data_IF_506433112548
#
_entry.id   IF_506433112548
#
_cell.length_a   1.000
_cell.length_b   1.000
_cell.length_c   1.000
_cell.angle_alpha   90.00
_cell.angle_beta   90.00
_cell.angle_gamma   90.00
#
_symmetry.space_group_name_H-M   'P 1'
#
loop_
_entity.id
_entity.type
_entity.pdbx_description
1 polymer ?
#
# COMPACT_ATOMS: atom_id res chain seq x y z
N UNK A 1 -38.06 -26.61 21.66
CA UNK A 1 -36.47 -27.39 21.69
C UNK A 1 -35.65 -28.07 21.22
N UNK A 2 -35.42 -28.26 20.09
CA UNK A 2 -33.89 -28.57 19.07
C UNK A 2 -33.82 -27.54 18.65
N UNK A 3 -33.86 -26.40 17.97
CA UNK A 3 -33.20 -25.39 17.31
C UNK A 3 -31.87 -24.80 18.71
N UNK A 4 -32.45 -24.42 19.86
CA UNK A 4 -31.63 -24.28 20.61
C UNK A 4 -30.57 -24.77 20.98
N UNK A 5 -30.89 -26.69 20.90
CA UNK A 5 -29.87 -27.51 20.65
C UNK A 5 -28.75 -27.45 19.68
N UNK A 6 -29.40 -27.27 18.07
CA UNK A 6 -28.54 -27.56 17.03
C UNK A 6 -27.55 -26.03 17.48
N UNK A 7 -28.14 -24.96 17.91
CA UNK A 7 -27.15 -23.37 17.98
C UNK A 7 -26.48 -24.02 19.41
N UNK A 8 -26.32 -24.90 20.18
CA UNK A 8 -25.28 -24.86 21.38
C UNK A 8 -24.17 -26.54 20.53
N UNK A 9 -25.35 -26.89 19.55
CA UNK A 9 -23.77 -27.82 19.33
C UNK A 9 -22.94 -27.51 18.41
N UNK A 10 -23.88 -26.06 17.35
CA UNK A 10 -22.89 -25.28 16.35
C UNK A 10 -21.79 -24.42 17.01
N UNK A 11 -22.31 -24.15 17.87
CA UNK A 11 -21.14 -23.60 19.08
C UNK A 11 -20.05 -23.88 19.55
N UNK A 12 -20.55 -25.28 20.28
CA UNK A 12 -19.61 -26.40 20.32
C UNK A 12 -18.77 -26.69 19.59
N UNK A 13 -18.66 -26.88 18.44
CA UNK A 13 -18.59 -27.74 16.84
C UNK A 13 -16.97 -26.00 17.07
N UNK A 14 -17.52 -24.87 16.89
CA UNK A 14 -16.92 -23.95 16.78
C UNK A 14 -15.78 -23.48 17.41
N UNK A 15 -16.03 -24.01 18.84
CA UNK A 15 -14.94 -23.62 19.85
C UNK A 15 -14.20 -25.01 20.77
N UNK A 16 -14.52 -26.20 20.11
CA UNK A 16 -13.47 -27.19 20.07
C UNK A 16 -12.30 -27.09 18.75
N UNK A 17 -13.19 -26.66 17.73
CA UNK A 17 -11.65 -26.39 16.61
C UNK A 17 -11.23 -25.17 17.37
N UNK A 18 -10.24 -25.25 17.74
CA UNK A 18 -8.92 -25.17 17.98
C UNK A 18 -8.38 -24.73 16.40
N UNK A 19 -7.85 -23.24 16.16
CA UNK A 19 -7.83 -22.82 14.98
C UNK A 19 -6.21 -23.40 14.43
N UNK A 20 -7.49 -25.17 13.77
CA UNK A 20 -6.28 -25.93 12.91
C UNK A 20 -5.17 -24.80 12.26
N UNK A 21 -3.93 -24.89 12.10
CA UNK A 21 -2.84 -24.66 11.64
C UNK A 21 -3.40 -25.16 9.91
N UNK A 22 -4.07 -24.04 8.94
CA UNK A 22 -4.66 -24.23 7.89
C UNK A 22 -4.39 -25.21 7.18
N UNK A 23 -4.34 -26.67 7.32
CA UNK A 23 -3.66 -27.94 6.45
C UNK A 23 -3.97 -28.05 5.29
N UNK A 24 -5.18 -27.11 5.00
CA UNK A 24 -6.02 -27.17 3.55
C UNK A 24 -5.21 -25.98 2.48
N UNK A 25 -4.91 -26.24 0.99
CA UNK A 25 -4.27 -25.63 0.44
C UNK A 25 -4.88 -24.45 -0.04
N UNK A 26 -6.23 -24.53 0.45
CA UNK A 26 -6.70 -23.00 0.33
C UNK A 26 -6.51 -21.67 1.69
N UNK A 27 -6.55 -22.62 3.14
CA UNK A 27 -6.42 -21.69 3.78
C UNK A 27 -4.69 -21.16 3.92
N UNK A 28 -3.87 -22.14 3.26
CA UNK A 28 -2.62 -21.40 2.99
C UNK A 28 -2.87 -20.06 1.31
N UNK A 29 -3.55 -20.06 0.86
CA UNK A 29 -3.95 -18.86 0.13
C UNK A 29 -4.30 -18.15 0.54
N UNK A 30 -5.19 -18.26 1.30
CA UNK A 30 -5.75 -17.30 2.07
C UNK A 30 -5.05 -16.16 2.91
N UNK A 31 -3.73 -16.95 3.95
CA UNK A 31 -3.38 -16.60 4.55
C UNK A 31 -2.17 -15.52 3.58
N UNK A 32 -1.44 -16.08 2.44
CA UNK A 32 -0.94 -15.59 1.43
C UNK A 32 -1.35 -14.29 0.79
N UNK A 33 -2.76 -14.04 0.55
CA UNK A 33 -3.77 -12.75 0.39
C UNK A 33 -3.66 -11.97 1.00
N UNK A 34 -3.75 -12.72 2.33
CA UNK A 34 -4.03 -11.84 2.99
C UNK A 34 -2.83 -11.05 3.44
N UNK A 35 -1.66 -11.67 3.87
CA UNK A 35 -0.36 -10.92 3.84
C UNK A 35 0.05 -9.61 2.30
N UNK A 36 -0.43 -10.46 1.30
CA UNK A 36 -0.20 -9.65 -0.07
C UNK A 36 -1.12 -8.61 -0.08
N UNK A 37 -2.50 -8.42 0.97
CA UNK A 37 -3.54 -7.58 0.97
C UNK A 37 -2.65 -6.12 1.57
N UNK A 38 -2.36 -6.89 2.54
CA UNK A 38 -1.79 -5.72 3.70
C UNK A 38 -0.27 -5.19 3.35
N UNK A 39 0.25 -5.82 2.04
CA UNK A 39 1.32 -5.02 1.90
C UNK A 39 0.99 -3.89 0.92
N UNK A 40 -0.53 -4.06 0.08
CA UNK A 40 -1.00 -3.47 -1.25
C UNK A 40 -1.43 -2.03 -0.23
N UNK A 41 -2.37 -2.58 0.88
CA UNK A 41 -3.02 -1.22 1.21
C UNK A 41 -1.70 -0.22 2.02
N UNK A 42 -0.34 -0.55 2.49
CA UNK A 42 0.26 0.43 2.85
C UNK A 42 0.75 1.40 1.59
N UNK A 43 1.37 0.43 0.42
CA UNK A 43 1.11 1.50 -0.97
C UNK A 43 0.11 2.34 -1.37
N UNK A 44 -1.31 2.05 -1.37
CA UNK A 44 -2.50 2.73 -1.80
C UNK A 44 -2.74 3.73 -1.09
N UNK A 45 -1.98 3.21 0.57
CA UNK A 45 -2.76 4.34 1.58
C UNK A 45 -2.68 5.91 1.69
N UNK A 46 -1.26 5.98 1.26
CA UNK A 46 -1.11 7.58 0.23
C UNK A 46 -2.09 8.52 0.14
N UNK A 47 -2.49 7.85 -1.51
CA UNK A 47 -3.17 7.96 -2.67
C UNK A 47 -4.56 7.98 -1.86
N UNK A 48 -5.38 6.93 -0.56
CA UNK A 48 -6.37 6.98 -0.43
C UNK A 48 -6.89 8.14 0.81
N UNK A 49 -5.54 8.65 1.08
CA UNK A 49 -6.12 10.17 2.12
C UNK A 49 -6.04 11.25 0.98
N UNK A 50 -5.31 10.92 -0.26
CA UNK A 50 -5.34 12.36 -0.96
C UNK A 50 -6.84 12.47 -1.44
N UNK A 51 -7.05 11.44 -1.60
CA UNK A 51 -8.74 11.36 -1.90
C UNK A 51 -9.23 12.14 -1.40
N UNK A 52 -9.76 12.60 -0.20
CA UNK A 52 -9.99 13.08 1.34
C UNK A 52 -9.61 14.97 1.41
N UNK A 53 -7.83 15.24 1.29
CA UNK A 53 -7.49 15.86 1.10
C UNK A 53 -7.89 17.12 0.68
N UNK A 54 -7.84 18.42 0.89
CA UNK A 54 -8.25 19.89 -0.32
C UNK A 54 -6.76 20.42 0.59
N UNK A 55 -5.68 19.92 0.98
CA UNK A 55 -4.51 20.57 0.74
C UNK A 55 -3.33 19.44 1.20
N UNK A 56 -2.37 19.47 0.78
CA UNK A 56 -1.13 18.83 1.07
C UNK A 56 0.09 19.40 0.75
N UNK A 57 1.08 18.89 1.81
CA UNK A 57 2.59 19.32 1.93
C UNK A 57 3.15 18.83 1.29
N UNK A 58 4.20 19.10 0.75
CA UNK A 58 5.51 18.28 -0.43
C UNK A 58 6.54 18.76 0.38
N UNK A 59 7.06 18.08 0.70
CA UNK A 59 8.61 18.21 1.58
C UNK A 59 9.56 17.42 0.37
N UNK A 60 9.99 18.77 -0.21
CA UNK A 60 11.51 18.56 -0.78
C UNK A 60 12.86 19.26 -0.63
N UNK A 61 14.16 18.44 -0.82
CA UNK A 61 14.99 19.13 -0.59
C UNK A 61 15.64 20.29 -0.95
N UNK A 62 16.31 21.10 0.23
CA UNK A 62 16.21 22.47 0.35
C UNK A 62 16.50 23.43 -0.61
N UNK A 63 17.61 22.17 -1.22
CA UNK A 63 18.82 22.86 -2.53
C UNK A 63 17.70 22.77 -3.92
N UNK A 64 16.57 22.26 -4.05
CA UNK A 64 15.56 21.76 -5.05
C UNK A 64 15.06 23.25 -5.74
N UNK A 65 14.43 23.43 -6.38
CA UNK A 65 13.75 24.31 -7.37
C UNK A 65 12.37 24.01 -7.03
N UNK A 66 11.50 24.65 -6.20
CA UNK A 66 9.71 24.48 -6.29
C UNK A 66 9.39 24.50 -7.46
N UNK A 67 9.32 24.85 -8.53
CA UNK A 67 8.49 24.20 -9.77
C UNK A 67 9.17 23.06 -10.31
N UNK A 68 10.31 22.70 -10.27
CA UNK A 68 10.80 21.18 -10.30
C UNK A 68 9.97 20.43 -9.49
N UNK A 69 10.50 20.53 -8.44
CA UNK A 69 9.91 19.53 -7.52
C UNK A 69 8.51 19.17 -7.42
N UNK A 70 7.51 20.41 -7.47
CA UNK A 70 6.02 20.20 -7.56
C UNK A 70 5.80 19.50 -9.30
N UNK A 71 6.95 19.93 -10.28
CA UNK A 71 6.66 18.98 -12.08
C UNK A 71 6.89 17.52 -11.52
N UNK A 72 7.69 17.11 -10.76
CA UNK A 72 7.84 15.79 -10.43
C UNK A 72 7.13 15.26 -9.67
N UNK A 73 6.35 16.15 -8.96
CA UNK A 73 5.44 15.34 -8.03
C UNK A 73 4.39 15.17 -9.12
N UNK A 74 3.63 15.80 -9.66
CA UNK A 74 2.92 16.13 -10.88
C UNK A 74 2.93 14.85 -12.12
N UNK A 75 4.13 14.63 -12.51
CA UNK A 75 4.43 13.70 -13.23
C UNK A 75 4.28 12.14 -12.63
N UNK A 76 5.34 12.23 -11.22
CA UNK A 76 5.06 10.87 -10.32
C UNK A 76 3.29 10.49 -10.31
N UNK A 77 2.38 11.68 -9.69
CA UNK A 77 1.14 11.21 -9.35
C UNK A 77 -0.11 10.57 -10.58
N UNK A 78 0.86 11.31 -11.87
CA UNK A 78 0.47 10.81 -13.17
C UNK A 78 0.55 9.32 -12.90
N UNK A 79 1.73 9.12 -13.18
CA UNK A 79 2.55 7.36 -13.14
C UNK A 79 1.36 6.78 -12.65
N UNK A 80 1.41 7.23 -11.22
CA UNK A 80 0.85 6.41 -10.23
C UNK A 80 -0.96 6.37 -10.76
N UNK A 81 -1.41 7.72 -11.32
CA UNK A 81 -3.23 7.18 -11.28
C UNK A 81 -2.91 6.29 -12.98
N UNK A 82 -2.94 6.67 -13.66
CA UNK A 82 -2.34 5.55 -15.02
C UNK A 82 -2.30 4.23 -14.82
N UNK A 83 -1.56 4.30 -13.94
CA UNK A 83 -0.86 2.09 -13.29
C UNK A 83 -2.06 2.09 -12.61
N UNK A 84 -2.63 2.37 -11.66
CA UNK A 84 -4.10 2.40 -11.13
C UNK A 84 -5.17 1.83 -11.80
N UNK A 85 -4.94 3.31 -13.34
CA UNK A 85 -6.17 2.26 -13.90
C UNK A 85 -5.71 1.32 -14.80
N UNK A 86 -4.98 0.97 -14.99
CA UNK A 86 -4.81 -0.11 -16.13
C UNK A 86 -5.49 -1.52 -15.09
N UNK A 87 -4.39 -1.66 -13.78
CA UNK A 87 -4.85 -2.33 -12.80
C UNK A 87 -5.86 -2.52 -12.42
N UNK A 88 -7.24 -1.60 -12.39
CA UNK A 88 -8.17 -1.66 -11.79
C UNK A 88 -9.22 -2.27 -13.36
N UNK A 89 -8.53 -1.88 -14.68
CA UNK A 89 -9.15 -2.63 -15.90
C UNK A 89 -9.12 -4.13 -15.79
N UNK A 90 -7.84 -4.57 -15.16
CA UNK A 90 -7.59 -5.62 -15.52
C UNK A 90 -8.06 -6.80 -14.22
N UNK A 91 -8.20 -6.09 -13.18
CA UNK A 91 -9.12 -6.94 -12.06
C UNK A 91 -10.68 -6.41 -11.97
N UNK A 92 -11.15 -5.64 -12.99
CA UNK A 92 -12.31 -5.74 -13.07
C UNK A 92 -12.81 -6.83 -14.20
N UNK A 93 -11.76 -6.94 -15.08
CA UNK A 93 -12.21 -8.28 -16.08
C UNK A 93 -11.99 -9.53 -15.92
N UNK A 94 -11.05 -9.59 -14.52
CA UNK A 94 -10.51 -10.75 -13.59
C UNK A 94 -11.92 -10.66 -12.61
N UNK A 95 -12.69 -9.39 -12.25
CA UNK A 95 -13.83 -9.77 -11.33
C UNK A 95 -15.28 -10.55 -12.26
N UNK A 96 -15.19 -10.18 -13.33
CA UNK A 96 -16.64 -10.28 -13.65
C UNK A 96 -15.96 -11.72 -14.75
N UNK A 97 -15.11 -12.33 -14.90
CA UNK A 97 -14.53 -13.64 -15.38
C UNK A 97 -14.69 -14.69 -14.06
N UNK A 98 -14.59 -14.36 -12.93
CA UNK A 98 -14.69 -15.14 -11.76
C UNK A 98 -16.40 -15.14 -11.45
N UNK A 99 -17.36 -14.40 -12.07
CA UNK A 99 -18.67 -15.05 -12.00
C UNK A 99 -19.27 -15.98 -12.11
N UNK A 100 -18.52 -17.05 -13.03
CA UNK A 100 -19.08 -18.61 -13.37
C UNK A 100 -18.68 -19.49 -12.03
N UNK A 101 -17.39 -19.16 -11.22
CA UNK A 101 -17.25 -19.40 -9.88
C UNK A 101 -18.10 -19.42 -8.90
N UNK A 102 -19.16 -18.32 -8.89
CA UNK A 102 -19.85 -18.15 -8.02
C UNK A 102 -21.10 -19.12 -8.25
N UNK A 103 -21.36 -19.73 -9.01
CA UNK A 103 -22.16 -20.28 -9.18
C UNK A 103 -22.09 -22.10 -8.46
N UNK A 104 -20.97 -22.34 -8.18
CA UNK A 104 -20.46 -23.41 -7.83
C UNK A 104 -20.76 -23.63 -6.22
N UNK A 105 -21.21 -24.05 -5.33
CA UNK A 105 -21.25 -24.52 -4.08
C UNK A 105 -19.99 -24.39 -3.33
N UNK A 106 -19.67 -23.32 -2.86
CA UNK A 106 -18.65 -22.92 -1.78
C UNK A 106 -18.38 -21.81 -1.62
N UNK A 107 -17.19 -20.85 -0.99
CA UNK A 107 -16.96 -19.71 -0.27
C UNK A 107 -16.15 -19.35 -1.74
N UNK A 108 -16.59 -17.83 -2.17
CA UNK A 108 -16.38 -17.12 -3.44
C UNK A 108 -15.31 -16.36 -3.25
N UNK A 109 -14.06 -17.05 -2.97
CA UNK A 109 -13.30 -16.72 -2.46
C UNK A 109 -12.20 -15.21 -3.19
N UNK A 110 -12.50 -15.84 -4.79
CA UNK A 110 -12.42 -15.11 -6.29
C UNK A 110 -12.88 -14.23 -5.97
N UNK A 111 -14.16 -13.81 -6.04
CA UNK A 111 -15.28 -13.03 -6.07
C UNK A 111 -14.76 -11.69 -5.10
N UNK A 112 -14.75 -11.93 -3.77
CA UNK A 112 -14.49 -11.45 -2.98
C UNK A 112 -12.67 -10.85 -3.11
N UNK A 113 -11.59 -11.52 -3.02
CA UNK A 113 -10.46 -11.02 -3.75
C UNK A 113 -10.32 -10.23 -4.66
N UNK A 114 -10.91 -10.33 -5.68
CA UNK A 114 -11.28 -9.34 -6.75
C UNK A 114 -11.94 -7.68 -6.54
N UNK A 115 -12.93 -7.98 -5.77
CA UNK A 115 -13.90 -6.59 -5.49
C UNK A 115 -12.80 -6.42 -4.70
N UNK A 116 -12.35 -6.39 -3.22
CA UNK A 116 -11.24 -5.66 -2.83
C UNK A 116 -10.01 -5.30 -3.83
N UNK A 117 -9.56 -5.97 -4.52
CA UNK A 117 -8.43 -5.16 -5.28
C UNK A 117 -9.00 -3.78 -6.53
N UNK A 118 -10.46 -4.49 -6.90
CA UNK A 118 -10.83 -3.53 -7.76
C UNK A 118 -11.23 -2.29 -6.86
N UNK A 119 -11.77 -2.02 -6.15
CA UNK A 119 -11.90 -0.95 -4.74
C UNK A 119 -10.62 -0.80 -4.46
N UNK A 120 -9.49 -0.81 -4.12
CA UNK A 120 -8.39 -0.64 -3.48
C UNK A 120 -7.82 0.30 -4.62
N UNK A 121 -7.72 -0.30 -6.05
CA UNK A 121 -7.24 0.79 -7.50
C UNK A 121 -8.13 1.44 -7.56
N UNK A 122 -9.65 1.50 -7.71
CA UNK A 122 -10.47 2.50 -8.00
C UNK A 122 -10.02 3.77 -6.94
N UNK A 123 -9.81 3.46 -5.23
CA UNK A 123 -10.10 4.13 -4.36
C UNK A 123 -8.36 5.50 -5.01
N UNK A 124 -7.14 4.35 -4.84
CA UNK A 124 -5.93 4.66 -5.28
C UNK A 124 -5.83 5.77 -6.47
N UNK A 125 -6.34 5.28 -7.50
CA UNK A 125 -6.72 6.29 -8.70
C UNK A 125 -7.31 6.92 -8.98
N UNK A 126 -8.70 7.10 -7.93
CA UNK A 126 -9.57 8.70 -7.51
C UNK A 126 -8.44 9.50 -7.07
N UNK A 127 -7.90 9.06 -5.95
CA UNK A 127 -6.90 9.78 -4.93
C UNK A 127 -6.09 10.64 -5.63
N UNK A 128 -4.94 9.84 -6.55
CA UNK A 128 -4.04 10.65 -7.30
C UNK A 128 -4.43 11.40 -8.42
N UNK A 129 -5.50 11.02 -8.95
CA UNK A 129 -6.70 12.57 -9.67
C UNK A 129 -7.14 13.73 -9.19
N UNK A 130 -7.11 13.20 -7.66
CA UNK A 130 -7.79 14.42 -7.04
C UNK A 130 -6.60 15.28 -6.50
N UNK A 131 -5.30 14.30 -6.14
CA UNK A 131 -3.86 15.03 -5.85
C UNK A 131 -2.83 15.91 -7.63
N UNK A 132 -3.41 15.47 -8.45
CA UNK A 132 -3.33 16.24 -9.37
C UNK A 132 -4.17 17.51 -9.84
N UNK A 133 -5.56 17.30 -9.58
CA UNK A 133 -6.14 18.30 -10.42
C UNK A 133 -7.07 19.45 -9.23
N UNK A 134 -7.24 18.55 -7.75
CA UNK A 134 -8.19 19.52 -6.91
C UNK A 134 -7.03 19.84 -5.71
N UNK A 135 -6.18 18.76 -5.50
CA UNK A 135 -5.51 19.54 -4.01
C UNK A 135 -4.34 20.22 -4.34
N UNK A 136 -4.82 21.68 -3.68
CA UNK A 136 -3.89 22.67 -3.31
C UNK A 136 -2.46 21.87 -2.24
N UNK A 137 -1.25 22.22 -3.37
CA UNK A 137 -0.08 21.55 -2.86
C UNK A 137 1.24 23.11 -2.33
N UNK A 138 1.68 22.74 -1.18
CA UNK A 138 2.61 23.92 -0.66
C UNK A 138 3.71 23.08 -0.48
N UNK A 139 4.80 23.08 -1.39
CA UNK A 139 6.38 22.65 -1.43
C UNK A 139 6.79 23.41 -0.06
N UNK A 140 7.61 22.69 0.85
CA UNK A 140 8.74 23.13 1.98
C UNK A 140 10.13 22.82 1.82
N UNK A 141 10.36 23.35 1.84
CA UNK A 141 12.05 22.90 1.92
C UNK A 141 12.13 21.74 3.31
N UNK A 142 12.71 20.77 3.44
CA UNK A 142 13.20 19.83 4.55
C UNK A 142 14.68 19.45 4.53
N UNK A 143 15.84 19.97 5.01
CA UNK A 143 16.74 19.95 5.33
C UNK A 143 17.40 18.67 5.53
N UNK A 144 16.41 17.57 6.72
CA UNK A 144 16.63 16.13 6.49
C UNK A 144 17.06 15.33 5.11
N UNK A 145 15.94 16.05 4.26
CA UNK A 145 16.13 15.75 2.78
C UNK A 145 16.83 15.60 1.92
N UNK A 146 17.92 17.04 2.47
CA UNK A 146 19.01 17.55 2.65
C UNK A 146 20.37 16.64 2.54
N UNK A 147 20.16 16.69 3.93
CA UNK A 147 21.18 16.02 4.61
C UNK A 147 21.35 14.11 4.10
N UNK A 148 19.86 13.73 3.46
CA UNK A 148 19.85 12.09 2.90
C UNK A 148 20.48 12.52 1.92
N UNK A 149 20.14 13.02 1.16
CA UNK A 149 20.70 13.25 -0.93
C UNK A 149 22.38 13.07 -0.31
N UNK A 150 22.93 14.45 0.27
CA UNK A 150 23.90 14.66 0.90
C UNK A 150 25.10 12.84 1.26
N UNK A 151 23.96 12.16 1.83
CA UNK A 151 24.75 10.81 2.22
C UNK A 151 25.09 9.87 1.32
N UNK A 152 24.86 9.89 0.61
CA UNK A 152 25.09 9.01 -0.73
C UNK A 152 26.18 9.66 -1.10
N UNK A 153 26.92 10.73 -1.09
CA UNK A 153 28.44 11.04 -1.76
C UNK A 153 29.21 10.05 -0.87
N UNK A 154 28.85 10.11 0.70
CA UNK A 154 30.15 9.72 1.67
C UNK A 154 29.91 8.52 1.73
N UNK A 155 31.38 7.49 2.33
CA UNK A 155 32.03 6.94 2.50
C UNK A 155 30.60 5.52 3.65
N UNK A 156 30.90 4.64 3.46
CA UNK A 156 29.48 3.36 3.67
C UNK A 156 29.51 3.88 5.24
N UNK A 157 30.45 4.24 6.30
CA UNK A 157 30.63 4.34 8.02
C UNK A 157 29.13 5.73 8.31
N UNK A 158 29.71 6.74 7.40
CA UNK A 158 29.61 8.23 7.69
C UNK A 158 28.20 8.36 6.81
N UNK A 159 27.83 7.45 5.74
CA UNK A 159 26.73 7.54 5.25
C UNK A 159 25.63 7.13 6.02
N UNK A 160 25.90 5.63 6.64
CA UNK A 160 25.16 4.85 7.89
C UNK A 160 24.30 5.72 8.97
N UNK A 161 26.10 6.74 9.59
CA UNK A 161 25.60 7.77 10.64
C UNK A 161 24.67 8.30 10.19
N UNK A 162 24.91 9.16 8.86
CA UNK A 162 23.73 10.47 8.34
C UNK A 162 22.42 10.01 8.45
N UNK A 163 22.06 8.59 7.55
CA UNK A 163 21.01 8.05 7.40
C UNK A 163 20.15 7.60 8.63
N UNK A 164 20.70 7.29 9.61
CA UNK A 164 20.23 6.80 10.84
C UNK A 164 19.78 7.68 11.89
N UNK A 165 20.35 9.21 11.58
CA UNK A 165 20.23 10.70 12.17
C UNK A 165 19.07 11.31 11.38
N UNK A 166 18.88 11.04 10.30
CA UNK A 166 17.76 11.50 9.11
C UNK A 166 16.42 10.87 9.78
N UNK A 167 16.43 9.12 9.55
CA UNK A 167 15.51 8.30 9.96
C UNK A 167 14.68 9.21 11.28
N UNK A 168 15.58 9.08 12.26
CA UNK A 168 14.99 9.96 13.88
C UNK A 168 14.54 11.02 13.42
N UNK A 169 15.13 12.06 12.83
CA UNK A 169 14.77 13.19 12.47
C UNK A 169 13.14 13.20 11.89
N UNK A 170 12.91 12.69 10.76
CA UNK A 170 11.83 12.19 9.99
C UNK A 170 10.79 11.54 10.01
N UNK A 171 10.68 11.00 12.04
CA UNK A 171 10.14 9.60 12.44
C UNK A 171 10.13 8.34 11.50
N UNK A 172 10.87 8.26 10.70
CA UNK A 172 11.09 7.21 9.23
C UNK A 172 12.26 5.87 10.04
N UNK A 173 11.68 5.33 11.32
CA UNK A 173 12.48 3.98 11.59
C UNK A 173 12.70 3.39 11.02
N UNK A 174 12.06 2.76 9.77
CA UNK A 174 12.67 1.37 8.93
C UNK A 174 13.20 2.21 7.58
N UNK A 175 13.49 4.18 7.20
CA UNK A 175 14.37 4.81 6.43
C UNK A 175 15.78 3.75 6.28
N UNK A 176 16.45 4.09 7.25
CA UNK A 176 17.81 3.57 7.14
C UNK A 176 18.48 1.89 6.89
N UNK A 177 17.35 1.03 7.31
CA UNK A 177 17.20 -0.60 6.82
C UNK A 177 16.91 -0.29 5.05
N UNK A 178 15.99 0.16 4.54
CA UNK A 178 15.79 0.79 3.45
C UNK A 178 16.43 1.35 2.32
N UNK A 179 17.45 2.05 2.90
CA UNK A 179 18.05 2.75 2.25
C UNK A 179 19.90 2.02 2.01
N UNK A 180 19.83 0.89 3.08
CA UNK A 180 20.98 -0.06 3.04
C UNK A 180 20.85 -0.79 1.98
N UNK A 181 19.52 -1.58 2.35
CA UNK A 181 19.12 -2.63 1.33
C UNK A 181 18.81 -2.00 -0.02
N UNK A 182 18.50 -0.85 -0.83
CA UNK A 182 18.68 -0.64 -1.73
C UNK A 182 20.08 -0.28 -2.24
N UNK A 183 21.20 0.33 -1.63
CA UNK A 183 22.50 0.88 -1.62
C UNK A 183 23.48 -0.54 -1.97
N UNK A 184 23.00 -1.62 -1.35
CA UNK A 184 23.57 -3.39 -1.62
C UNK A 184 22.96 -3.94 -2.58
N UNK A 185 21.80 -3.67 -3.45
CA UNK A 185 21.30 -4.38 -4.68
C UNK A 185 21.94 -3.27 -6.10
N UNK A 186 22.51 -2.81 -5.81
CA UNK A 186 22.96 -1.50 -6.75
C UNK A 186 24.29 -1.85 -7.25
N UNK A 187 25.21 -2.76 -6.46
CA UNK A 187 26.78 -2.92 -6.73
C UNK A 187 26.70 -4.82 -7.47
#
# INVERSE_FOLDING_TARGET
MRFQTQLKEAERVRHQAAPEEAKTFLGRMQKRSLRWLAERIGEQRLLWHLRKADSATLHVDADMNLREAEGVMRAAMKRDADRHLRLLVVHFLGLIASAPVAFVPGPNVLGYLFTFTVVGHFLAWRGARRGLNEVEWQVEPNTALTDLRGAFVLGAEDRHRVIHDVAHRLHMPKLARFVEQMATTSA
#
